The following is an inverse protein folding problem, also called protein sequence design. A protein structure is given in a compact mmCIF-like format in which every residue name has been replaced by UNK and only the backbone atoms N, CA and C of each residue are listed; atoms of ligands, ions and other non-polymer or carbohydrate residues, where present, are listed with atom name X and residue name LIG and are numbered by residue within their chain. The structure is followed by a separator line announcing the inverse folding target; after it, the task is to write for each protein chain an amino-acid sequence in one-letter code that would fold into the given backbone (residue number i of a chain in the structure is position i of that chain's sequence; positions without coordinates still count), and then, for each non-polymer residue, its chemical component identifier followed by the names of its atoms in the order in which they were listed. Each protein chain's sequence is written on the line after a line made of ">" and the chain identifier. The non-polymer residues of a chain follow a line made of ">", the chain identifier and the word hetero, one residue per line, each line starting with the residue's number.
data_IF_865404664115
#
_entry.id   IF_865404664115
#
_cell.length_a   1.000
_cell.length_b   1.000
_cell.length_c   1.000
_cell.angle_alpha   90.00
_cell.angle_beta   90.00
_cell.angle_gamma   90.00
#
_symmetry.space_group_name_H-M   'P 1'
#
loop_
_entity.id
_entity.type
_entity.pdbx_description
1 polymer ?
#
# COMPACT_ATOMS: atom_id res chain seq x y z
N UNK A 1 -18.48 -15.20 -18.47
CA UNK A 1 -17.18 -13.77 -17.71
C UNK A 1 -18.06 -12.46 -17.59
N UNK A 2 -17.55 -12.37 -15.97
CA UNK A 2 -18.22 -11.68 -15.41
C UNK A 2 -18.28 -10.15 -16.32
N UNK A 3 -19.02 -9.55 -16.49
CA UNK A 3 -19.48 -8.26 -17.16
C UNK A 3 -18.24 -6.91 -15.76
N UNK A 4 -17.01 -6.69 -16.46
CA UNK A 4 -16.26 -6.12 -15.64
C UNK A 4 -16.88 -4.84 -15.49
N UNK A 5 -17.75 -4.17 -16.14
CA UNK A 5 -18.15 -2.67 -16.44
C UNK A 5 -19.67 -2.80 -16.24
N UNK A 6 -20.42 -1.87 -15.93
CA UNK A 6 -21.73 -1.42 -16.00
C UNK A 6 -21.97 -0.17 -16.72
N UNK A 7 -22.56 0.03 -17.55
CA UNK A 7 -22.78 1.40 -18.23
C UNK A 7 -24.48 1.81 -18.00
N UNK A 8 -23.95 3.18 -17.64
CA UNK A 8 -25.15 3.79 -17.49
C UNK A 8 -25.73 5.33 -18.57
N UNK A 9 -26.12 5.36 -19.55
CA UNK A 9 -26.62 5.99 -20.83
C UNK A 9 -27.29 6.87 -20.25
N UNK A 10 -26.65 8.19 -20.25
CA UNK A 10 -28.06 9.68 -20.15
C UNK A 10 -27.51 10.67 -21.11
N UNK A 11 -28.71 10.35 -22.38
CA UNK A 11 -28.92 11.18 -23.52
C UNK A 11 -29.75 11.94 -23.28
N UNK A 12 -30.55 11.96 -22.76
CA UNK A 12 -31.72 12.81 -22.18
C UNK A 12 -31.34 14.67 -21.51
N UNK A 13 -30.58 14.15 -20.76
CA UNK A 13 -29.79 15.30 -19.75
C UNK A 13 -28.58 15.91 -20.89
N UNK A 14 -29.11 17.33 -20.10
CA UNK A 14 -28.05 18.10 -20.74
C UNK A 14 -26.92 18.69 -19.63
N UNK A 15 -25.42 18.16 -19.70
CA UNK A 15 -24.94 17.65 -20.84
C UNK A 15 -24.75 16.09 -20.92
N UNK A 16 -25.44 15.71 -21.65
CA UNK A 16 -25.35 13.92 -22.19
C UNK A 16 -24.02 13.61 -21.73
N UNK A 17 -24.31 12.35 -21.20
CA UNK A 17 -23.36 12.12 -20.28
C UNK A 17 -23.35 9.85 -20.66
N UNK A 18 -22.32 9.59 -20.58
CA UNK A 18 -21.59 7.86 -20.43
C UNK A 18 -21.35 7.97 -18.85
N UNK A 19 -21.44 7.10 -17.88
CA UNK A 19 -21.62 6.85 -16.68
C UNK A 19 -20.65 5.48 -16.95
N UNK A 20 -19.46 4.76 -16.42
CA UNK A 20 -19.11 3.37 -16.02
C UNK A 20 -19.15 3.09 -14.88
N UNK A 21 -19.29 2.20 -14.28
CA UNK A 21 -19.27 1.69 -12.82
C UNK A 21 -18.41 0.19 -13.10
N UNK A 22 -17.28 0.30 -12.32
CA UNK A 22 -16.79 -0.82 -11.84
C UNK A 22 -16.43 -1.47 -10.54
N UNK A 23 -15.75 -2.40 -9.71
CA UNK A 23 -15.60 -2.37 -8.66
C UNK A 23 -14.03 -2.65 -8.20
N UNK A 24 -13.86 -1.94 -7.23
CA UNK A 24 -12.28 -1.95 -6.65
C UNK A 24 -12.49 -1.91 -5.12
N UNK A 25 -12.18 -3.74 -4.48
CA UNK A 25 -12.19 -3.31 -2.87
C UNK A 25 -13.88 -3.78 -2.58
N UNK A 26 -14.76 -4.60 -3.11
CA UNK A 26 -16.03 -4.54 -3.19
C UNK A 26 -16.99 -3.29 -2.98
N UNK A 27 -16.13 -1.75 -3.80
CA UNK A 27 -16.72 -0.66 -3.42
C UNK A 27 -16.85 -0.11 -5.19
N UNK A 28 -18.23 0.75 -5.02
CA UNK A 28 -17.92 1.00 -6.47
C UNK A 28 -17.25 2.16 -7.09
N UNK A 29 -16.92 2.08 -8.36
CA UNK A 29 -15.74 2.94 -9.07
C UNK A 29 -16.04 3.51 -10.14
N UNK A 30 -16.36 4.59 -9.85
CA UNK A 30 -17.11 5.40 -11.75
C UNK A 30 -16.47 5.93 -12.42
N UNK A 31 -16.29 6.10 -13.95
CA UNK A 31 -15.97 6.94 -14.51
C UNK A 31 -16.83 7.62 -15.36
N UNK A 32 -16.39 8.57 -16.10
CA UNK A 32 -18.23 9.31 -16.09
C UNK A 32 -17.08 10.40 -18.05
N UNK A 33 -17.90 10.16 -18.88
CA UNK A 33 -17.23 10.77 -20.15
C UNK A 33 -18.79 11.79 -20.03
N UNK A 34 -18.20 13.32 -20.13
CA UNK A 34 -19.60 14.58 -20.56
C UNK A 34 -19.70 15.33 -21.95
N UNK A 35 -20.34 15.14 -22.51
CA UNK A 35 -20.40 15.77 -23.74
C UNK A 35 -20.29 17.42 -23.68
N UNK A 36 -20.03 17.83 -24.54
CA UNK A 36 -19.94 19.49 -24.14
C UNK A 36 -21.24 19.99 -25.49
N UNK A 37 -21.78 20.51 -25.05
CA UNK A 37 -23.43 20.99 -25.48
C UNK A 37 -23.11 21.33 -27.29
N UNK A 38 -21.54 21.79 -27.80
CA UNK A 38 -21.04 22.15 -28.84
C UNK A 38 -20.58 20.64 -29.49
N UNK A 39 -20.70 20.12 -28.94
CA UNK A 39 -20.08 18.43 -29.39
C UNK A 39 -21.32 17.50 -29.70
N UNK A 40 -20.72 16.86 -30.93
CA UNK A 40 -21.58 15.63 -31.57
C UNK A 40 -22.17 14.46 -30.73
N UNK A 41 -23.19 13.97 -29.65
CA UNK A 41 -22.75 13.01 -28.60
C UNK A 41 -22.67 11.73 -29.60
N UNK A 42 -21.45 10.92 -28.56
CA UNK A 42 -21.27 9.46 -29.56
C UNK A 42 -21.28 8.56 -28.59
N UNK A 43 -21.90 7.47 -28.59
CA UNK A 43 -22.27 7.11 -27.66
C UNK A 43 -21.05 5.54 -26.96
N UNK A 44 -20.15 5.49 -28.35
CA UNK A 44 -19.41 4.80 -28.29
C UNK A 44 -17.94 5.28 -27.95
N UNK A 45 -17.48 6.57 -27.87
CA UNK A 45 -16.38 7.15 -27.85
C UNK A 45 -16.80 7.92 -26.28
N UNK A 46 -17.60 8.15 -25.93
CA UNK A 46 -18.31 8.63 -24.40
C UNK A 46 -18.24 7.17 -23.59
N UNK A 47 -18.16 5.92 -24.17
CA UNK A 47 -18.24 4.54 -23.23
C UNK A 47 -16.39 4.45 -23.37
N UNK A 48 -15.98 4.42 -24.46
CA UNK A 48 -14.47 4.29 -24.42
C UNK A 48 -13.79 5.30 -23.60
N UNK A 49 -14.03 6.68 -23.17
CA UNK A 49 -13.86 7.77 -22.41
C UNK A 49 -13.95 7.74 -20.93
N UNK A 50 -15.74 7.20 -21.00
CA UNK A 50 -15.85 6.40 -19.18
C UNK A 50 -14.73 5.39 -18.98
N UNK A 51 -14.82 4.93 -19.84
CA UNK A 51 -14.17 3.68 -19.34
C UNK A 51 -12.67 3.48 -18.78
N UNK A 52 -11.84 4.47 -19.87
CA UNK A 52 -10.58 4.83 -19.12
C UNK A 52 -10.37 5.45 -18.16
N UNK A 53 -11.22 6.43 -17.55
CA UNK A 53 -11.64 7.46 -16.46
C UNK A 53 -11.57 6.57 -15.50
N UNK A 54 -12.90 5.47 -15.74
CA UNK A 54 -12.86 4.05 -14.75
C UNK A 54 -11.65 3.51 -14.20
N UNK A 55 -11.02 3.03 -15.32
CA UNK A 55 -10.00 2.62 -15.21
C UNK A 55 -8.70 3.19 -14.59
N UNK A 56 -8.18 4.39 -15.21
CA UNK A 56 -7.01 5.28 -14.25
C UNK A 56 -7.54 5.83 -12.89
N UNK A 57 -8.78 5.40 -12.80
CA UNK A 57 -8.84 5.79 -10.99
C UNK A 57 -9.38 4.22 -10.20
N UNK A 58 -9.49 3.03 -11.19
CA UNK A 58 -9.62 1.97 -10.29
C UNK A 58 -7.38 1.57 -10.06
N UNK A 59 -6.89 2.05 -11.15
CA UNK A 59 -5.07 2.06 -11.53
C UNK A 59 -4.63 2.67 -10.14
N UNK A 60 -4.68 4.36 -10.02
CA UNK A 60 -4.65 5.01 -8.69
C UNK A 60 -5.00 4.57 -7.17
N UNK A 61 -5.80 3.66 -7.65
CA UNK A 61 -6.30 3.00 -5.90
C UNK A 61 -5.45 1.86 -5.63
N UNK A 62 -5.22 1.32 -6.54
CA UNK A 62 -4.62 0.65 -6.38
C UNK A 62 -3.11 0.71 -5.74
N UNK A 63 -2.28 1.52 -7.04
CA UNK A 63 -0.83 2.23 -6.78
C UNK A 63 -0.91 2.87 -5.10
N UNK A 64 -1.98 3.58 -4.66
CA UNK A 64 -2.09 4.15 -3.52
C UNK A 64 -1.96 3.01 -2.56
N UNK A 65 -2.78 2.45 -2.43
CA UNK A 65 -2.70 0.96 -1.91
C UNK A 65 -1.12 0.19 -1.91
N UNK A 66 -0.66 -0.15 -2.67
CA UNK A 66 0.72 -0.30 -2.65
C UNK A 66 1.55 0.66 -2.59
N UNK A 67 1.86 1.90 -2.15
CA UNK A 67 2.45 2.80 -1.72
C UNK A 67 2.52 2.38 -0.30
N UNK A 68 1.06 2.59 0.24
CA UNK A 68 1.09 2.33 1.59
C UNK A 68 1.80 1.08 2.09
N UNK A 69 1.25 0.49 1.87
CA UNK A 69 1.65 -1.52 2.22
C UNK A 69 3.55 -1.37 1.96
N UNK A 70 3.85 -1.01 1.08
CA UNK A 70 5.43 -0.76 0.95
C UNK A 70 6.10 0.21 2.35
N UNK A 71 5.54 1.00 3.17
CA UNK A 71 5.46 1.82 3.68
C UNK A 71 5.74 1.39 4.93
N UNK A 72 4.00 1.04 5.50
CA UNK A 72 4.35 0.25 6.35
C UNK A 72 5.17 -1.37 6.49
N UNK A 73 5.17 -1.90 5.26
CA UNK A 73 6.71 -3.17 5.84
C UNK A 73 7.80 -2.43 5.86
N UNK A 74 8.35 -1.18 5.37
CA UNK A 74 9.40 -0.60 5.84
C UNK A 74 9.60 -0.45 7.14
N UNK A 75 8.46 0.39 7.74
CA UNK A 75 8.68 0.61 9.36
C UNK A 75 8.64 -0.88 10.34
N UNK A 76 8.30 -1.69 9.57
CA UNK A 76 8.39 -3.24 10.14
C UNK A 76 9.53 -3.62 10.37
N UNK A 77 10.48 -3.05 9.11
CA UNK A 77 11.52 -3.54 9.18
C UNK A 77 12.60 -2.57 10.32
N UNK A 78 12.49 -1.41 10.23
CA UNK A 78 13.14 -0.31 10.51
C UNK A 78 12.82 -0.69 12.29
N UNK A 79 11.48 -1.52 12.72
CA UNK A 79 11.50 -1.80 14.43
C UNK A 79 11.91 -2.42 14.29
N UNK A 80 12.18 -3.55 13.87
CA UNK A 80 12.86 -4.99 13.73
C UNK A 80 14.34 -4.95 14.36
N UNK A 81 14.68 -4.02 12.94
CA UNK A 81 16.25 -3.89 13.18
C UNK A 81 16.78 -3.18 14.43
N UNK A 82 15.96 -2.02 14.88
CA UNK A 82 16.06 -1.00 15.83
C UNK A 82 15.92 -2.29 17.52
N UNK A 83 15.48 -3.22 17.40
CA UNK A 83 15.15 -4.51 18.30
C UNK A 83 16.51 -5.55 18.27
N UNK A 84 16.71 -5.57 17.24
CA UNK A 84 17.69 -6.41 16.73
C UNK A 84 19.18 -5.82 17.61
N UNK A 85 19.25 -4.46 17.34
CA UNK A 85 20.41 -3.45 17.71
C UNK A 85 20.56 -3.27 19.14
N UNK A 86 19.30 -3.31 19.72
CA UNK A 86 18.79 -3.11 20.90
C UNK A 86 19.56 -4.64 21.57
N UNK A 87 19.38 -5.63 21.31
CA UNK A 87 19.54 -7.33 21.77
C UNK A 87 21.64 -7.48 21.48
N UNK A 88 21.76 -7.06 20.33
CA UNK A 88 23.45 -7.29 20.07
C UNK A 88 24.08 -6.24 21.13
N UNK A 89 23.71 -5.17 21.88
CA UNK A 89 23.99 -4.51 22.23
C UNK A 89 24.09 -4.76 23.93
N UNK A 90 23.19 -5.38 24.52
CA UNK A 90 22.53 -6.09 25.21
C UNK A 90 23.28 -7.67 26.00
N UNK A 91 23.97 -8.39 24.51
CA UNK A 91 24.23 -9.57 24.49
C UNK A 91 25.86 -8.82 24.96
N UNK A 92 26.54 -7.83 24.09
CA UNK A 92 27.94 -7.24 24.71
C UNK A 92 28.31 -6.98 25.79
N UNK A 93 26.94 -6.04 26.10
CA UNK A 93 27.36 -5.96 27.79
C UNK A 93 27.21 -7.72 28.86
N UNK A 94 26.49 -8.10 28.46
CA UNK A 94 26.35 -9.58 29.06
C UNK A 94 27.43 -10.68 28.80
N UNK A 95 28.29 -10.22 27.65
CA UNK A 95 29.31 -11.31 27.80
C UNK A 95 30.54 -10.73 28.55
N UNK A 96 30.33 -9.04 28.26
CA UNK A 96 31.74 -8.13 29.12
C UNK A 96 31.49 -8.51 30.88
N UNK A 97 30.07 -8.43 31.37
CA UNK A 97 30.12 -8.61 32.82
C UNK A 97 30.67 -10.08 33.45
N UNK A 98 29.32 -11.03 32.20
CA UNK A 98 30.32 -12.65 32.39
C UNK A 98 31.92 -12.85 32.62
N UNK A 99 32.56 -12.33 31.35
CA UNK A 99 33.66 -12.49 31.63
C UNK A 99 34.90 -11.36 32.69
N UNK A 100 34.46 -10.36 32.95
CA UNK A 100 34.72 -9.99 34.31
C UNK A 100 34.34 -10.49 35.49
N UNK A 101 33.17 -11.43 35.46
CA UNK A 101 33.01 -12.38 36.78
C UNK A 101 34.29 -14.06 36.76
N UNK A 102 34.24 -14.21 35.38
CA UNK A 102 34.79 -15.20 35.44
C UNK A 102 36.62 -14.88 35.93
N UNK A 103 36.58 -14.14 35.24
CA UNK A 103 38.09 -13.75 35.34
C UNK A 103 38.84 -13.31 37.12
N UNK A 104 37.58 -12.44 37.71
CA UNK A 104 37.39 -12.29 39.22
C UNK A 104 37.80 -13.61 40.13
N UNK A 105 36.95 -14.53 39.15
CA UNK A 105 36.53 -16.00 40.15
C UNK A 105 37.85 -17.00 40.07
N UNK A 106 38.92 -16.95 39.24
CA UNK A 106 39.79 -17.97 38.37
C UNK A 106 40.96 -17.16 39.32
N UNK A 107 41.17 -15.71 39.54
CA UNK A 107 41.82 -14.93 39.92
C UNK A 107 42.06 -15.05 41.50
N UNK A 108 40.79 -15.32 42.51
CA UNK A 108 40.24 -16.17 43.47
C UNK A 108 40.82 -17.25 43.62
N UNK A 109 40.72 -18.40 43.36
CA UNK A 109 40.57 -19.36 43.24
C UNK A 109 41.95 -19.92 43.01
N UNK A 110 42.78 -19.11 42.26
CA UNK A 110 44.42 -19.14 42.34
C UNK A 110 45.61 -18.65 43.09
N UNK A 111 44.64 -18.12 44.41
CA UNK A 111 45.16 -17.51 45.54
C UNK A 111 45.11 -18.23 46.38
N UNK A 112 43.92 -19.21 46.36
CA UNK A 112 43.79 -20.34 47.69
C UNK A 112 44.52 -21.41 47.30
N UNK A 113 45.06 -22.02 46.58
CA UNK A 113 46.48 -22.73 46.83
C UNK A 113 47.76 -21.91 47.02
#
# INVERSE_FOLDING_TARGET
>A
MSNRYRYIIDSEETPKKVIVLSKYAGKDVRGIAKCSPNDKFNVEVGRELATLRCDEKVAWKRYQRAQKKVAEAREEVRVATNWLNEMEDYLTRSMTEYNAVVDKLHNFEANLD
#
